data_IF_381907541234
#
_entry.id   IF_381907541234
#
_cell.length_a   1.000
_cell.length_b   1.000
_cell.length_c   1.000
_cell.angle_alpha   90.00
_cell.angle_beta   90.00
_cell.angle_gamma   90.00
#
_symmetry.space_group_name_H-M   'P 1'
#
loop_
_entity.id
_entity.type
_entity.pdbx_description
1 polymer ?
#
# COMPACT_ATOMS: atom_id res chain seq x y z
N UNK A 1 -8.54 14.24 -20.30
CA UNK A 1 -9.14 13.02 -19.53
C UNK A 1 -7.44 12.10 -19.71
N UNK A 2 -8.09 11.14 -18.52
CA UNK A 2 -6.61 10.88 -17.83
C UNK A 2 -6.36 9.33 -18.70
N UNK A 3 -5.84 9.14 -19.85
CA UNK A 3 -5.17 8.01 -21.12
C UNK A 3 -5.14 7.29 -20.06
N UNK A 4 -4.44 7.06 -19.20
CA UNK A 4 -4.09 5.88 -18.32
C UNK A 4 -5.07 5.71 -17.13
N UNK A 5 -6.06 5.95 -17.16
CA UNK A 5 -7.44 5.39 -16.46
C UNK A 5 -8.30 5.06 -17.12
N UNK A 6 -9.33 4.47 -16.53
CA UNK A 6 -8.78 3.25 -15.84
C UNK A 6 -7.51 1.98 -16.58
N UNK A 7 -7.32 1.35 -15.53
CA UNK A 7 -5.81 0.25 -16.05
C UNK A 7 -6.06 -0.88 -14.45
N UNK A 8 -6.01 -2.08 -15.27
CA UNK A 8 -5.69 -3.23 -14.39
C UNK A 8 -4.15 -3.55 -14.19
N UNK A 9 -3.47 -4.19 -13.51
CA UNK A 9 -2.00 -4.33 -13.26
C UNK A 9 -2.49 -5.88 -12.53
N UNK A 10 -1.25 -6.57 -13.10
CA UNK A 10 -1.41 -8.16 -12.69
C UNK A 10 0.04 -8.83 -12.91
N UNK A 11 0.35 -8.78 -11.55
CA UNK A 11 1.79 -10.12 -11.22
C UNK A 11 1.47 -11.28 -10.62
N UNK A 12 1.88 -12.37 -10.91
CA UNK A 12 1.59 -13.78 -9.90
C UNK A 12 0.12 -13.66 -9.76
N UNK A 13 -0.42 -13.92 -8.28
CA UNK A 13 -1.49 -13.81 -7.41
C UNK A 13 -1.98 -12.38 -7.55
N UNK A 14 -1.14 -11.84 -7.52
CA UNK A 14 -1.53 -10.05 -6.71
C UNK A 14 -1.60 -9.23 -8.19
N UNK A 15 -3.21 -8.53 -7.77
CA UNK A 15 -4.01 -7.26 -8.95
C UNK A 15 -4.17 -6.05 -8.19
N UNK A 16 -3.92 -5.46 -9.08
CA UNK A 16 -4.61 -4.23 -8.80
C UNK A 16 -5.82 -3.76 -10.06
N UNK A 17 -6.63 -3.26 -9.47
CA UNK A 17 -7.95 -2.99 -9.95
C UNK A 17 -8.80 -1.90 -9.80
N UNK A 18 -9.13 -0.93 -10.63
CA UNK A 18 -10.14 0.19 -10.46
C UNK A 18 -11.34 -0.44 -9.12
N UNK A 19 -11.51 0.44 -8.07
CA UNK A 19 -12.46 0.56 -7.21
C UNK A 19 -14.01 0.66 -8.13
N UNK A 20 -14.93 -0.50 -7.40
CA UNK A 20 -16.21 -0.43 -8.00
C UNK A 20 -17.43 -0.64 -7.05
N UNK A 21 -18.40 0.12 -7.23
CA UNK A 21 -19.72 -0.26 -6.37
C UNK A 21 -20.03 -1.50 -5.36
N UNK A 22 -19.79 -2.66 -6.59
CA UNK A 22 -19.98 -4.09 -6.21
C UNK A 22 -19.07 -4.24 -4.65
N UNK A 23 -17.89 -3.87 -4.75
CA UNK A 23 -16.91 -4.25 -3.42
C UNK A 23 -17.11 -4.23 -2.24
N UNK A 24 -18.55 -2.72 -2.22
CA UNK A 24 -19.09 -3.09 -0.90
C UNK A 24 -19.04 -4.00 0.14
N UNK A 25 -19.32 -4.79 -0.11
CA UNK A 25 -19.51 -6.15 0.85
C UNK A 25 -18.20 -6.69 1.18
N UNK A 26 -17.61 -7.06 0.40
CA UNK A 26 -15.76 -7.17 0.99
C UNK A 26 -15.14 -6.52 1.30
N UNK A 27 -15.48 -4.85 1.41
CA UNK A 27 -14.64 -3.60 1.51
C UNK A 27 -14.96 -3.97 3.23
N UNK A 28 -16.51 -3.48 3.46
CA UNK A 28 -16.65 -3.86 4.48
C UNK A 28 -16.78 -4.84 5.62
N UNK A 29 -16.97 -5.64 5.13
CA UNK A 29 -16.65 -6.89 5.75
C UNK A 29 -14.30 -7.22 6.33
N UNK A 30 -13.91 -7.09 5.43
CA UNK A 30 -12.65 -7.11 5.51
C UNK A 30 -12.09 -6.16 6.82
N UNK A 31 -13.07 -4.31 6.87
CA UNK A 31 -12.41 -3.33 7.27
C UNK A 31 -12.95 -3.44 8.90
N UNK A 32 -14.29 -4.11 9.16
CA UNK A 32 -14.83 -4.63 10.37
C UNK A 32 -13.84 -5.92 11.01
N UNK A 33 -13.16 -7.12 10.18
CA UNK A 33 -12.33 -7.79 10.92
C UNK A 33 -11.10 -7.55 11.25
N UNK A 34 -10.52 -6.49 10.53
CA UNK A 34 -9.31 -5.75 10.47
C UNK A 34 -9.33 -4.53 11.45
N UNK A 35 -10.47 -4.26 12.10
CA UNK A 35 -10.57 -2.50 12.84
C UNK A 35 -9.39 -2.51 13.59
N UNK A 36 -8.93 -3.53 14.77
CA UNK A 36 -8.06 -2.94 15.61
C UNK A 36 -6.35 -3.31 14.64
N UNK A 37 -6.79 -3.67 13.68
CA UNK A 37 -5.18 -3.63 12.92
C UNK A 37 -5.03 -2.35 11.83
N UNK A 38 -5.79 -1.79 11.42
CA UNK A 38 -6.28 -0.76 10.82
C UNK A 38 -6.55 0.48 11.65
N UNK A 39 -6.97 0.73 12.41
CA UNK A 39 -7.52 2.03 13.03
C UNK A 39 -5.81 2.85 13.73
N UNK A 40 -4.73 2.25 13.99
CA UNK A 40 -3.66 3.24 14.37
C UNK A 40 -3.43 3.90 13.10
N UNK A 41 -3.72 3.83 11.85
CA UNK A 41 -3.23 3.64 10.93
C UNK A 41 -4.09 4.31 9.86
N UNK A 42 -5.19 4.92 10.30
CA UNK A 42 -6.44 5.11 9.88
C UNK A 42 -6.32 7.02 9.63
N UNK A 43 -6.96 7.25 8.51
CA UNK A 43 -6.86 8.93 8.24
C UNK A 43 -8.30 9.27 8.89
N UNK A 44 -7.71 10.33 9.98
CA UNK A 44 -9.61 10.87 10.20
C UNK A 44 -9.36 12.31 9.84
N UNK A 45 -11.01 12.67 10.27
CA UNK A 45 -10.83 14.39 10.32
C UNK A 45 -10.63 14.89 11.22
N UNK A 46 -9.88 15.96 11.10
CA UNK A 46 -9.97 16.94 12.49
C UNK A 46 -10.99 17.26 12.78
N UNK A 47 -11.64 17.53 14.26
CA UNK A 47 -12.93 18.48 14.68
C UNK A 47 -12.95 19.60 14.17
N UNK A 48 -14.25 19.93 13.48
CA UNK A 48 -14.59 21.46 12.88
C UNK A 48 -14.21 22.34 13.89
N UNK A 49 -13.60 23.93 13.67
CA UNK A 49 -13.47 24.62 14.21
C UNK A 49 -14.38 25.13 14.98
N UNK A 50 -14.57 25.64 15.84
CA UNK A 50 -16.00 26.53 16.95
C UNK A 50 -16.94 27.21 15.22
N UNK A 51 -18.12 26.78 15.74
CA UNK A 51 -18.83 27.84 14.79
C UNK A 51 -19.76 27.01 13.05
N UNK A 52 -18.82 26.16 13.16
CA UNK A 52 -18.21 25.01 11.94
C UNK A 52 -19.31 23.42 11.70
N UNK A 53 -19.85 23.05 10.87
CA UNK A 53 -20.26 22.20 11.13
C UNK A 53 -19.13 20.47 10.74
N UNK A 54 -19.34 19.73 11.75
CA UNK A 54 -18.65 18.46 11.34
C UNK A 54 -18.94 17.67 9.73
N UNK A 55 -18.03 17.86 8.71
CA UNK A 55 -18.31 16.78 7.37
C UNK A 55 -18.75 15.81 8.09
N UNK A 56 -20.15 15.32 7.27
CA UNK A 56 -20.28 13.22 7.58
C UNK A 56 -19.56 13.06 6.48
N UNK A 57 -19.35 11.67 7.39
CA UNK A 57 -18.28 10.88 6.60
C UNK A 57 -19.29 10.54 5.45
N UNK A 58 -18.25 10.00 4.18
CA UNK A 58 -19.19 9.74 2.62
C UNK A 58 -19.66 8.02 3.14
N UNK A 59 -20.64 7.96 2.65
CA UNK A 59 -21.05 6.52 2.49
C UNK A 59 -20.47 5.83 1.47
N UNK A 60 -20.04 4.26 1.68
CA UNK A 60 -19.09 3.92 0.46
C UNK A 60 -19.72 4.30 -1.01
N UNK A 61 -20.55 4.42 -1.27
CA UNK A 61 -21.57 4.78 -2.79
C UNK A 61 -20.61 6.27 -2.99
N UNK A 62 -21.32 7.25 -2.28
CA UNK A 62 -19.83 8.44 -2.47
C UNK A 62 -18.90 8.79 -2.47
N UNK A 63 -18.14 7.63 -1.60
CA UNK A 63 -16.87 7.86 -1.71
C UNK A 63 -16.58 7.12 -3.17
N UNK A 64 -16.69 6.29 -3.81
CA UNK A 64 -16.66 5.56 -4.84
C UNK A 64 -16.63 6.54 -5.80
N UNK A 65 -17.89 7.23 -5.93
CA UNK A 65 -18.20 7.91 -6.93
C UNK A 65 -16.58 9.20 -6.91
N UNK A 66 -16.52 9.44 -6.07
CA UNK A 66 -15.72 10.36 -5.79
C UNK A 66 -14.26 10.08 -6.06
N UNK A 67 -13.62 8.94 -5.70
CA UNK A 67 -12.72 8.58 -6.52
C UNK A 67 -12.42 7.95 -7.38
N UNK A 68 -13.76 7.89 -8.50
CA UNK A 68 -13.81 8.05 -9.59
C UNK A 68 -13.55 9.53 -10.21
N UNK A 69 -14.45 9.93 -9.97
CA UNK A 69 -14.38 11.45 -10.48
C UNK A 69 -12.76 11.88 -10.99
N UNK A 70 -12.45 11.90 -9.43
CA UNK A 70 -10.95 12.22 -9.42
C UNK A 70 -9.63 11.41 -10.13
N UNK A 71 -10.29 10.07 -10.31
CA UNK A 71 -9.54 9.40 -11.48
C UNK A 71 -9.54 9.64 -13.16
N UNK A 72 -11.09 9.88 -13.06
CA UNK A 72 -11.29 10.44 -14.36
C UNK A 72 -10.91 11.80 -14.84
N UNK A 73 -10.41 12.46 -13.43
CA UNK A 73 -10.17 13.91 -13.80
C UNK A 73 -8.00 14.02 -13.78
N UNK A 74 -7.87 13.01 -13.47
CA UNK A 74 -5.99 12.92 -13.42
C UNK A 74 -5.92 13.08 -12.37
N UNK A 75 -6.53 12.96 -10.76
CA UNK A 75 -5.62 13.75 -9.92
C UNK A 75 -5.58 12.59 -8.91
N UNK A 76 -6.11 11.54 -9.29
CA UNK A 76 -5.82 10.33 -8.30
C UNK A 76 -5.91 8.99 -9.60
N UNK A 77 -5.70 8.12 -8.83
CA UNK A 77 -5.80 6.12 -9.09
C UNK A 77 -6.03 5.45 -7.69
N UNK A 78 -7.31 4.94 -7.43
CA UNK A 78 -7.82 4.25 -6.47
C UNK A 78 -8.00 2.90 -6.94
N UNK A 79 -6.77 2.23 -6.58
CA UNK A 79 -7.17 0.86 -6.87
C UNK A 79 -7.81 -0.30 -5.38
N UNK A 80 -8.02 -1.08 -6.09
CA UNK A 80 -8.38 -2.62 -5.08
C UNK A 80 -7.32 -3.43 -5.67
N UNK A 81 -6.50 -3.68 -3.85
CA UNK A 81 -5.51 -4.72 -4.04
C UNK A 81 -6.28 -6.03 -3.55
N UNK A 82 -6.05 -7.00 -4.87
CA UNK A 82 -6.35 -8.35 -4.82
C UNK A 82 -5.57 -9.56 -5.22
N UNK A 83 -5.67 -10.18 -4.28
CA UNK A 83 -4.80 -11.61 -3.91
C UNK A 83 -5.65 -12.63 -4.25
N UNK A 84 -5.00 -13.75 -5.42
CA UNK A 84 -5.74 -15.04 -5.29
C UNK A 84 -7.43 -14.49 -6.10
N UNK A 85 -7.30 -13.24 -6.56
CA UNK A 85 -8.78 -12.92 -7.40
C UNK A 85 -9.39 -12.24 -6.17
N UNK A 86 -9.07 -12.55 -4.88
CA UNK A 86 -9.78 -12.15 -4.06
C UNK A 86 -9.38 -10.00 -3.70
N UNK A 87 -10.66 -9.68 -2.75
CA UNK A 87 -9.93 -7.65 -2.59
C UNK A 87 -9.67 -8.60 -1.00
N UNK A 88 -8.28 -7.93 -0.87
CA UNK A 88 -7.69 -7.77 0.21
C UNK A 88 -7.15 -6.72 0.78
N UNK A 89 -7.38 -5.61 -0.03
CA UNK A 89 -7.03 -4.01 0.34
C UNK A 89 -7.17 -3.08 -0.10
N UNK A 90 -6.48 -2.04 0.01
CA UNK A 90 -6.65 -0.68 -1.57
C UNK A 90 -5.03 -0.03 -1.24
N UNK A 91 -4.95 0.26 -2.45
CA UNK A 91 -3.78 1.35 -2.73
C UNK A 91 -4.61 2.60 -3.46
N UNK A 92 -3.73 3.34 -3.24
CA UNK A 92 -4.10 4.85 -4.30
C UNK A 92 -2.88 5.74 -4.17
N UNK A 93 -2.76 5.92 -5.77
CA UNK A 93 -1.87 7.36 -6.11
C UNK A 93 -3.02 8.35 -6.40
N UNK A 94 -2.39 9.28 -5.20
CA UNK A 94 -2.93 10.14 -4.83
C UNK A 94 -2.22 11.84 -4.81
N UNK A 95 -3.34 13.04 -4.76
CA UNK A 95 -1.91 14.64 -5.77
C UNK A 95 -1.55 14.30 -6.23
N UNK A 96 -1.89 13.54 -7.36
CA UNK A 96 -0.87 13.99 -8.82
C UNK A 96 -0.86 15.28 -9.28
N UNK A 97 0.16 15.91 -9.26
CA UNK A 97 0.52 16.83 -9.64
C UNK A 97 1.76 16.72 -10.44
N UNK A 98 1.18 18.08 -11.73
CA UNK A 98 2.33 17.79 -12.96
C UNK A 98 3.27 19.26 -13.43
N UNK A 99 3.34 19.55 -14.11
CA UNK A 99 4.91 20.77 -14.36
C UNK A 99 6.13 20.77 -13.56
N UNK A 100 6.83 21.30 -12.70
CA UNK A 100 8.14 21.12 -12.24
C UNK A 100 8.19 20.01 -11.39
N UNK A 101 7.03 19.28 -10.65
CA UNK A 101 6.98 19.26 -9.40
C UNK A 101 6.95 17.71 -10.01
N UNK A 102 6.12 17.40 -10.93
CA UNK A 102 6.04 16.10 -11.38
C UNK A 102 5.81 14.41 -10.65
N UNK A 103 4.85 15.13 -9.56
CA UNK A 103 4.97 13.73 -8.84
C UNK A 103 3.23 13.09 -8.34
N UNK A 104 3.42 11.87 -7.29
CA UNK A 104 2.28 11.93 -6.73
C UNK A 104 2.16 11.06 -5.30
N UNK A 105 1.55 11.02 -4.39
CA UNK A 105 1.51 10.00 -3.36
C UNK A 105 0.98 8.67 -3.51
N UNK A 106 1.36 7.76 -2.75
CA UNK A 106 1.50 6.15 -2.75
C UNK A 106 0.92 6.31 -1.43
N UNK A 107 -0.51 5.40 -0.79
CA UNK A 107 -1.65 5.11 0.03
C UNK A 107 -1.63 3.81 -0.12
N UNK A 108 -1.53 2.88 1.09
CA UNK A 108 -2.25 1.33 1.19
C UNK A 108 -2.60 1.36 2.71
N UNK A 109 -3.50 0.18 2.20
CA UNK A 109 -3.57 -0.99 3.53
C UNK A 109 -3.96 -2.25 2.91
N UNK A 110 -3.93 -3.32 3.68
CA UNK A 110 -4.10 -4.49 3.39
C UNK A 110 -4.80 -5.64 4.87
N UNK A 111 -5.43 -6.10 4.10
CA UNK A 111 -5.81 -7.10 5.41
C UNK A 111 -4.96 -7.78 5.95
N UNK A 112 -4.85 -8.23 7.14
CA UNK A 112 -3.85 -9.06 8.41
C UNK A 112 -3.71 -10.38 7.87
N UNK A 113 -5.15 -10.68 7.36
CA UNK A 113 -4.95 -12.31 7.05
C UNK A 113 -3.62 -12.54 5.89
N UNK A 114 -3.36 -11.78 5.30
CA UNK A 114 -2.38 -12.15 3.93
C UNK A 114 -1.03 -10.78 4.15
N UNK A 115 -1.25 -10.16 4.84
CA UNK A 115 0.06 -9.64 5.40
C UNK A 115 1.50 -10.16 5.54
N UNK A 116 2.24 -9.69 5.08
CA UNK A 116 3.58 -10.28 5.47
C UNK A 116 3.51 -11.57 4.23
N UNK A 117 2.90 -11.76 3.04
CA UNK A 117 3.00 -12.57 2.12
C UNK A 117 3.38 -12.34 0.87
N UNK A 118 3.82 -10.61 0.70
CA UNK A 118 4.38 -9.63 -0.39
C UNK A 118 3.78 -8.57 -0.84
N UNK A 119 2.54 -9.05 -0.98
CA UNK A 119 1.05 -8.48 -1.50
C UNK A 119 0.96 -7.14 -2.09
N UNK A 120 1.40 -6.58 -0.83
CA UNK A 120 1.52 -4.68 -0.84
C UNK A 120 3.26 -4.38 -1.43
N UNK A 121 4.17 -5.29 -0.68
CA UNK A 121 5.29 -4.55 -1.81
C UNK A 121 5.39 -5.15 -3.91
N UNK A 122 4.49 -6.04 -3.98
CA UNK A 122 4.24 -6.56 -5.04
C UNK A 122 3.46 -5.66 -5.92
N UNK A 123 2.58 -5.09 -5.21
CA UNK A 123 1.09 -3.56 -5.26
C UNK A 123 1.93 -2.49 -5.55
N UNK A 124 2.79 -2.49 -4.47
CA UNK A 124 3.22 -1.32 -5.03
C UNK A 124 4.49 -0.91 -5.86
N UNK A 125 5.33 -2.36 -6.00
CA UNK A 125 6.39 -2.29 -7.67
C UNK A 125 5.96 -1.95 -8.23
N UNK A 126 4.19 -2.75 -8.93
CA UNK A 126 4.05 -2.50 -10.14
C UNK A 126 2.82 -1.00 -10.47
N UNK A 127 2.68 -0.98 -9.58
CA UNK A 127 1.99 0.90 -9.48
C UNK A 127 3.22 1.99 -9.73
N UNK A 128 4.36 1.74 -9.16
CA UNK A 128 5.26 2.87 -9.69
C UNK A 128 5.76 2.15 -10.84
N UNK A 129 5.83 1.05 -11.37
CA UNK A 129 6.19 1.06 -12.70
C UNK A 129 5.16 1.82 -13.44
N UNK A 130 3.96 1.47 -13.21
CA UNK A 130 3.07 2.32 -13.88
C UNK A 130 2.95 4.07 -13.82
N UNK A 131 3.42 4.59 -12.73
CA UNK A 131 3.72 6.04 -12.52
C UNK A 131 5.03 6.74 -13.36
N UNK A 132 5.51 5.68 -13.16
CA UNK A 132 7.01 5.99 -14.33
C UNK A 132 7.19 5.69 -15.59
N UNK A 133 7.01 4.75 -15.67
CA UNK A 133 7.09 4.09 -17.40
C UNK A 133 5.92 4.38 -18.35
N UNK A 134 4.81 4.05 -17.82
CA UNK A 134 3.21 4.84 -18.35
C UNK A 134 2.92 6.19 -18.29
N UNK A 135 2.71 5.76 -16.84
CA UNK A 135 2.01 7.85 -17.29
C UNK A 135 3.16 8.65 -16.81
N UNK A 136 4.32 8.52 -17.09
CA UNK A 136 5.15 9.62 -16.85
C UNK A 136 5.58 11.06 -15.39
N UNK A 137 5.23 10.11 -14.86
CA UNK A 137 5.51 10.83 -13.13
C UNK A 137 6.75 10.71 -12.68
N UNK A 138 7.73 11.51 -12.91
CA UNK A 138 9.06 11.91 -12.08
C UNK A 138 9.42 11.42 -10.63
N UNK A 139 8.52 11.50 -9.78
CA UNK A 139 8.35 11.07 -8.35
C UNK A 139 7.25 10.83 -7.52
N UNK A 140 7.36 9.46 -6.26
CA UNK A 140 6.58 8.91 -6.21
C UNK A 140 7.17 9.37 -4.07
N UNK A 141 5.81 9.80 -3.42
CA UNK A 141 6.78 9.76 -2.44
C UNK A 141 5.36 8.61 -1.37
N UNK A 142 5.61 8.40 -0.14
CA UNK A 142 4.96 7.18 0.62
C UNK A 142 5.30 7.83 2.09
N UNK A 143 4.53 8.49 2.55
CA UNK A 143 4.53 8.75 3.97
C UNK A 143 3.69 7.88 5.35
N UNK A 144 4.77 7.58 6.03
CA UNK A 144 4.65 6.32 6.93
C UNK A 144 4.92 6.43 8.26
N UNK A 145 4.26 6.85 9.39
CA UNK A 145 4.18 6.89 10.57
C UNK A 145 5.73 5.77 11.00
N UNK A 146 6.54 6.53 12.29
CA UNK A 146 7.70 6.24 12.38
C UNK A 146 7.33 4.86 13.13
N UNK A 147 6.43 4.70 13.99
CA UNK A 147 5.46 2.99 14.61
C UNK A 147 5.37 2.37 13.84
N UNK A 148 4.90 2.71 12.34
CA UNK A 148 4.23 1.66 11.45
C UNK A 148 5.56 0.78 10.78
N UNK A 149 6.16 -0.16 11.32
CA UNK A 149 7.14 -0.81 10.96
C UNK A 149 7.05 -1.61 9.94
N UNK A 150 5.87 -2.28 9.53
CA UNK A 150 5.30 -3.08 8.42
C UNK A 150 5.41 -2.42 7.28
N UNK A 151 4.70 -0.95 7.38
CA UNK A 151 5.13 -0.55 6.50
C UNK A 151 5.98 -0.02 5.79
N UNK A 152 7.02 1.06 7.01
CA UNK A 152 8.38 0.71 6.19
C UNK A 152 9.37 -0.01 6.14
N UNK A 153 9.80 -1.62 6.29
CA UNK A 153 9.65 -2.45 5.55
C UNK A 153 9.44 -2.84 4.06
N UNK A 154 8.12 -2.41 3.45
CA UNK A 154 7.78 -2.09 2.89
C UNK A 154 8.62 -1.68 1.41
N UNK A 155 8.80 -0.04 2.33
CA UNK A 155 9.29 0.92 1.58
C UNK A 155 11.21 0.58 0.89
N UNK A 156 11.18 0.22 2.21
CA UNK A 156 12.65 -0.58 2.83
C UNK A 156 12.88 -1.87 1.27
N UNK A 157 12.47 -2.66 1.38
CA UNK A 157 12.53 -3.45 0.28
C UNK A 157 12.55 -3.24 -0.96
N UNK A 158 11.62 -2.46 -1.12
CA UNK A 158 11.47 -1.43 -2.52
C UNK A 158 12.54 -0.40 -3.40
N UNK A 159 13.60 -0.06 -1.79
CA UNK A 159 14.26 0.84 -2.21
C UNK A 159 14.14 2.35 -2.40
N UNK A 160 12.55 2.51 -1.51
CA UNK A 160 12.45 3.97 -1.44
C UNK A 160 13.71 4.24 -0.33
N UNK A 161 13.79 5.65 -0.54
CA UNK A 161 15.14 6.18 0.68
C UNK A 161 14.17 7.24 1.40
N UNK A 162 14.21 7.63 2.65
CA UNK A 162 13.74 8.12 3.47
C UNK A 162 14.95 9.52 3.02
N UNK A 163 13.53 10.38 3.20
CA UNK A 163 13.83 11.74 2.91
C UNK A 163 14.00 13.19 4.30
N UNK A 164 13.16 12.14 5.04
CA UNK A 164 13.07 13.08 6.58
C UNK A 164 11.86 13.02 7.12
N UNK A 165 11.90 13.32 7.99
CA UNK A 165 10.22 13.85 9.25
C UNK A 165 9.76 15.05 8.56
N UNK A 166 8.13 14.46 8.43
CA UNK A 166 7.15 15.67 8.48
C UNK A 166 6.19 15.85 10.05
N UNK A 167 6.64 16.72 11.11
CA UNK A 167 6.32 16.66 12.22
C UNK A 167 4.45 17.09 12.30
N UNK A 168 3.59 16.40 12.49
CA UNK A 168 2.17 16.62 13.03
C UNK A 168 1.63 16.91 11.25
N UNK A 169 2.06 15.53 10.66
CA UNK A 169 1.79 16.14 9.00
C UNK A 169 0.43 15.70 8.53
N UNK A 170 -0.27 14.69 9.34
CA UNK A 170 -1.46 14.12 9.00
C UNK A 170 -2.02 13.47 10.21
N UNK A 171 -3.74 13.81 9.93
CA UNK A 171 -4.64 13.55 11.25
C UNK A 171 -5.03 12.29 11.27
N UNK A 172 -4.10 11.02 11.96
CA UNK A 172 -4.24 9.76 11.85
C UNK A 172 -4.81 9.30 13.38
N UNK A 173 -5.75 8.84 13.35
CA UNK A 173 -6.85 7.62 14.78
C UNK A 173 -6.98 8.88 15.64
N UNK A 174 -7.37 10.04 15.49
CA UNK A 174 -8.25 11.19 16.39
C UNK A 174 -6.59 12.22 16.55
N UNK A 175 -5.64 12.43 16.15
CA UNK A 175 -4.58 13.11 16.17
C UNK A 175 -3.41 13.41 15.05
N UNK A 176 -3.12 14.77 14.74
CA UNK A 176 -2.08 14.99 14.43
C UNK A 176 -0.71 14.43 14.26
N UNK A 177 -0.09 13.62 13.55
CA UNK A 177 0.79 12.71 13.92
C UNK A 177 1.51 12.92 12.99
N UNK A 178 3.29 12.41 13.14
CA UNK A 178 4.57 12.50 12.05
C UNK A 178 4.37 10.90 11.79
N UNK A 179 5.28 11.44 10.17
CA UNK A 179 5.30 10.94 9.52
C UNK A 179 7.30 11.18 8.82
N UNK A 180 7.37 9.58 8.60
CA UNK A 180 8.54 9.72 7.80
C UNK A 180 8.34 9.63 6.01
N UNK A 181 9.17 10.71 5.34
CA UNK A 181 8.72 10.65 4.40
C UNK A 181 10.02 9.77 3.03
N UNK A 182 9.19 8.87 2.77
CA UNK A 182 10.01 7.79 1.40
C UNK A 182 9.62 8.45 0.45
N UNK A 183 10.92 8.05 -0.37
CA UNK A 183 11.17 8.90 -2.17
C UNK A 183 11.40 7.69 -3.02
N UNK A 184 11.09 7.75 -3.94
CA UNK A 184 11.82 7.30 -5.19
C UNK A 184 11.54 8.13 -6.40
N UNK A 185 12.56 8.38 -7.31
CA UNK A 185 12.51 8.75 -8.56
C UNK A 185 12.53 8.33 -9.77
N UNK A 186 12.23 8.55 -10.80
CA UNK A 186 12.19 7.87 -12.06
C UNK A 186 13.60 7.08 -12.28
N UNK A 187 14.70 8.01 -12.46
CA UNK A 187 15.92 8.18 -12.37
C UNK A 187 16.52 6.95 -11.45
N UNK A 188 15.99 6.85 -10.37
CA UNK A 188 16.76 5.43 -9.38
C UNK A 188 16.56 4.49 -9.88
N UNK A 189 15.64 4.01 -10.78
CA UNK A 189 14.76 3.01 -11.40
C UNK A 189 14.64 3.33 -12.73
N UNK A 190 15.20 3.28 -13.42
CA UNK A 190 15.03 3.53 -14.99
C UNK A 190 14.39 2.20 -16.08
N UNK A 191 14.73 0.77 -15.26
CA UNK A 191 13.65 -0.12 -15.69
C UNK A 191 12.57 -0.96 -14.88
N UNK A 192 12.15 0.06 -14.24
CA UNK A 192 11.32 -0.43 -13.26
C UNK A 192 11.67 -0.78 -12.11
N UNK A 193 10.77 -0.87 -10.78
CA UNK A 193 11.30 -1.48 -9.87
C UNK A 193 10.75 -3.15 -9.37
N UNK A 194 9.50 -3.50 -10.53
CA UNK A 194 9.04 -5.08 -9.93
C UNK A 194 9.69 -6.28 -10.84
N UNK A 195 11.13 -6.09 -11.97
CA UNK A 195 12.16 -6.83 -12.16
C UNK A 195 12.81 -7.04 -10.91
N UNK A 196 13.60 -6.33 -10.40
CA UNK A 196 14.36 -5.89 -8.97
C UNK A 196 13.57 -6.87 -7.78
N UNK A 197 12.10 -6.73 -8.10
CA UNK A 197 11.15 -7.36 -7.02
C UNK A 197 11.04 -8.80 -7.01
N UNK A 198 11.42 -8.77 -8.43
CA UNK A 198 10.56 -10.83 -8.69
C UNK A 198 12.13 -11.19 -8.50
N UNK A 199 13.35 -10.72 -8.96
CA UNK A 199 14.54 -11.64 -8.61
C UNK A 199 15.09 -11.69 -6.92
N UNK A 200 14.51 -11.14 -6.09
CA UNK A 200 14.73 -11.04 -4.69
C UNK A 200 13.69 -12.13 -4.55
N UNK A 201 12.34 -12.29 -4.83
CA UNK A 201 11.27 -13.39 -4.38
C UNK A 201 11.63 -15.03 -5.01
N UNK A 202 12.64 -14.80 -6.36
CA UNK A 202 12.78 -15.88 -6.77
C UNK A 202 14.08 -16.80 -5.76
N UNK A 203 15.23 -15.73 -5.36
CA UNK A 203 16.75 -15.96 -4.53
C UNK A 203 15.88 -16.75 -2.99
N UNK A 204 14.98 -15.65 -2.39
CA UNK A 204 14.50 -15.85 -1.33
C UNK A 204 13.29 -17.04 -1.15
N UNK A 205 13.16 -17.94 -2.40
CA UNK A 205 12.17 -19.54 -2.13
C UNK A 205 13.22 -20.52 -2.74
N UNK A 206 14.42 -20.00 -3.51
CA UNK A 206 15.69 -20.89 -3.50
C UNK A 206 16.42 -21.16 -2.34
N UNK A 207 16.34 -20.23 -1.18
CA UNK A 207 16.74 -20.76 -0.10
C UNK A 207 16.60 -21.37 0.87
N UNK A 208 14.90 -21.55 0.60
CA UNK A 208 13.75 -22.27 1.49
C UNK A 208 14.36 -23.37 0.98
N UNK A 209 14.33 -23.86 -0.08
CA UNK A 209 14.37 -25.34 -0.74
C UNK A 209 15.60 -26.53 0.27
N UNK A 210 16.74 -25.54 -0.15
CA UNK A 210 18.39 -26.37 0.46
C UNK A 210 18.51 -26.06 1.91
N UNK A 211 17.57 -26.24 3.28
CA UNK A 211 17.69 -26.60 4.15
C UNK A 211 17.47 -27.98 4.21
N UNK A 212 18.89 -29.17 4.53
CA UNK A 212 18.35 -30.17 4.56
C UNK A 212 18.01 -30.45 6.02
N UNK A 213 16.89 -31.45 6.01
CA UNK A 213 16.13 -32.08 6.89
C UNK A 213 16.91 -32.58 7.98
N UNK A 214 17.03 -32.00 9.42
CA UNK A 214 18.17 -32.32 10.64
C UNK A 214 16.54 -33.70 11.01
N UNK A 215 17.71 -35.16 10.64
CA UNK A 215 16.78 -36.06 10.95
C UNK A 215 16.73 -36.15 12.65
N UNK A 216 15.56 -36.61 13.46
CA UNK A 216 15.23 -37.00 14.11
C UNK A 216 15.95 -38.08 15.00
N UNK A 217 16.55 -38.51 15.71
CA UNK A 217 16.78 -39.23 16.67
C UNK A 217 16.30 -38.89 17.98
N UNK A 218 15.42 -39.87 18.63
CA UNK A 218 15.06 -40.30 19.40
C UNK A 218 15.98 -41.02 20.54
N UNK A 219 16.63 -40.32 21.71
CA UNK A 219 17.40 -41.45 22.64
C UNK A 219 16.10 -40.92 23.89
N UNK A 220 15.81 -42.42 24.19
CA UNK A 220 15.31 -42.34 25.43
C UNK A 220 16.34 -42.52 26.53
N UNK A 221 15.88 -41.56 27.44
CA UNK A 221 16.52 -42.20 28.95
C UNK A 221 15.85 -41.95 30.25
N UNK A 222 15.02 -42.64 30.76
CA UNK A 222 14.57 -42.88 32.18
C UNK A 222 15.68 -42.54 33.11
N UNK A 223 14.62 -42.43 34.25
CA UNK A 223 14.96 -42.18 35.43
C UNK A 223 15.54 -41.04 36.69
N UNK A 224 14.60 -41.64 37.78
CA UNK A 224 15.32 -41.40 38.98
C UNK A 224 15.68 -39.85 39.58
N UNK A 225 15.22 -39.29 40.50
CA UNK A 225 14.60 -38.89 41.81
C UNK A 225 13.75 -37.43 42.31
#
# INVERSE_FOLDING_TARGET
MNAHWPVELVEGEVGLRPIRQRDHASWREINQRNRAWLRPWEATVPPAPPGHHQPRRPTFRQNVRHLRAEAHAGRMMPFVVTYQGRMVGQLTVAGITWGSLCAAHIGYWVDSAVAGRGVIPTAVAMVTDHCFLTVGLHRLEICIRPENGPSRRVVEKLGYREEGLRPRYLHIDGGWRDHIVYTLNSEDVPEGLLPGWRARGAAGGAAAVDAPGVGNHAENKTDIR
#
